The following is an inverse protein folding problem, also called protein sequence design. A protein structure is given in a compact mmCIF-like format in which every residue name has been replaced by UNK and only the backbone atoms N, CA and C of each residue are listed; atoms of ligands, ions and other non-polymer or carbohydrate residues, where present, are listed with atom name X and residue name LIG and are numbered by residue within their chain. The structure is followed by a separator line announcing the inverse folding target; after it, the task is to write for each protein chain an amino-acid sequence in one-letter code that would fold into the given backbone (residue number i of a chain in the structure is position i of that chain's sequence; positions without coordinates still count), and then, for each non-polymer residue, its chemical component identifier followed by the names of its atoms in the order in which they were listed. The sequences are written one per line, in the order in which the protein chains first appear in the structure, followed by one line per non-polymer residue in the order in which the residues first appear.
data_IF_245748680015
#
_entry.id   IF_245748680015
#
_cell.length_a   1.000
_cell.length_b   1.000
_cell.length_c   1.000
_cell.angle_alpha   90.00
_cell.angle_beta   90.00
_cell.angle_gamma   90.00
#
_symmetry.space_group_name_H-M   'P 1'
#
loop_
_entity.id
_entity.type
_entity.pdbx_description
1 polymer ?
#
# COMPACT_ATOMS: atom_id res chain seq x y z
N UNK A 1 -8.90 7.10 21.38
CA UNK A 1 -7.99 6.25 21.59
C UNK A 1 -7.85 5.22 20.61
N UNK A 2 -7.60 5.49 19.61
CA UNK A 2 -7.42 4.59 18.44
C UNK A 2 -6.48 3.16 18.99
N UNK A 3 -5.43 3.59 19.63
CA UNK A 3 -4.52 2.32 19.94
C UNK A 3 -5.18 1.87 20.93
N UNK A 4 -6.30 1.87 21.69
CA UNK A 4 -6.69 0.27 22.42
C UNK A 4 -8.10 -0.24 21.43
N UNK A 5 -8.89 0.09 21.18
CA UNK A 5 -9.66 -0.19 19.66
C UNK A 5 -8.65 -1.67 18.90
N UNK A 6 -7.91 -0.94 17.98
CA UNK A 6 -6.67 -1.66 17.52
C UNK A 6 -6.16 -3.53 18.25
N UNK A 7 -5.95 -2.97 19.27
CA UNK A 7 -5.82 -4.43 20.39
C UNK A 7 -6.72 -5.52 20.16
N UNK A 8 -8.34 -5.11 20.30
CA UNK A 8 -9.39 -6.07 20.18
C UNK A 8 -10.09 -5.89 19.06
N UNK A 9 -9.55 -5.45 18.30
CA UNK A 9 -10.54 -5.46 16.84
C UNK A 9 -10.60 -6.89 16.21
N UNK A 10 -9.54 -7.75 16.64
CA UNK A 10 -8.74 -8.30 15.23
C UNK A 10 -7.98 -7.98 14.36
N UNK A 11 -7.62 -9.09 13.13
CA UNK A 11 -7.10 -8.46 11.99
C UNK A 11 -7.75 -7.13 11.48
N UNK A 12 -6.75 -6.23 11.00
CA UNK A 12 -7.47 -5.47 10.38
C UNK A 12 -7.07 -5.01 9.21
N UNK A 13 -7.48 -4.43 7.64
CA UNK A 13 -7.10 -3.71 6.68
C UNK A 13 -7.41 -2.50 6.79
N UNK A 14 -6.92 -1.45 6.68
CA UNK A 14 -6.70 -0.03 6.62
C UNK A 14 -6.50 0.46 4.94
N UNK A 15 -7.02 0.71 4.21
CA UNK A 15 -6.72 1.78 3.09
C UNK A 15 -7.06 3.10 2.90
N UNK A 16 -5.83 4.07 2.49
CA UNK A 16 -5.92 5.23 2.70
C UNK A 16 -4.79 6.14 2.32
N UNK A 17 -4.69 7.09 1.32
CA UNK A 17 -3.26 8.02 1.55
C UNK A 17 -2.58 8.38 2.72
N UNK A 18 -4.01 8.62 3.92
CA UNK A 18 -3.08 9.44 5.09
C UNK A 18 -3.30 8.14 5.86
N UNK A 19 -2.64 7.09 5.76
CA UNK A 19 -2.36 5.82 6.56
C UNK A 19 -0.57 6.32 6.69
N UNK A 20 -0.25 7.20 7.32
CA UNK A 20 1.38 6.81 8.03
C UNK A 20 1.97 5.87 8.38
N UNK A 21 3.58 5.16 7.96
CA UNK A 21 3.66 4.65 8.22
C UNK A 21 4.35 4.34 10.08
N UNK A 22 4.48 5.88 10.25
CA UNK A 22 4.80 6.64 11.76
C UNK A 22 3.43 6.24 12.71
N UNK A 23 2.62 7.01 12.22
CA UNK A 23 0.97 6.42 12.66
C UNK A 23 1.03 4.86 13.55
N UNK A 24 1.30 4.34 12.91
CA UNK A 24 1.19 2.47 12.58
C UNK A 24 2.10 2.27 13.81
N UNK A 25 3.74 2.72 13.18
CA UNK A 25 4.44 2.09 14.60
C UNK A 25 4.24 2.57 15.91
N UNK A 26 3.70 3.84 16.11
CA UNK A 26 3.23 4.32 17.32
C UNK A 26 2.26 3.16 18.15
N UNK A 27 1.66 2.13 17.43
CA UNK A 27 0.41 1.99 17.98
C UNK A 27 0.34 0.44 17.45
N UNK A 28 1.10 0.05 16.96
CA UNK A 28 1.26 -1.56 16.63
C UNK A 28 3.18 -2.08 16.30
N UNK A 29 3.09 -3.27 16.53
CA UNK A 29 4.62 -4.11 16.58
C UNK A 29 5.00 -3.80 14.96
N UNK A 30 5.79 -3.60 14.71
CA UNK A 30 6.68 -3.47 12.95
C UNK A 30 6.19 -5.41 12.63
N UNK A 31 6.63 -5.97 13.28
CA UNK A 31 6.29 -7.27 12.96
C UNK A 31 4.56 -7.84 12.82
N UNK A 32 3.78 -6.79 12.96
CA UNK A 32 2.22 -6.98 13.31
C UNK A 32 1.85 -5.93 11.98
N UNK A 33 2.35 -5.30 11.38
CA UNK A 33 1.65 -4.45 9.76
C UNK A 33 2.38 -4.86 8.81
N UNK A 34 1.79 -5.39 8.05
CA UNK A 34 2.30 -5.23 6.28
C UNK A 34 1.50 -4.37 5.50
N UNK A 35 2.27 -3.65 4.90
CA UNK A 35 2.03 -2.54 3.52
C UNK A 35 2.41 -2.76 2.03
N UNK A 36 1.17 -3.01 1.24
CA UNK A 36 0.86 -3.39 0.17
C UNK A 36 1.09 -1.89 -0.34
N UNK A 37 2.18 -1.64 -1.10
CA UNK A 37 2.50 -0.51 -1.77
C UNK A 37 2.28 -0.85 -3.22
N UNK A 38 1.33 0.42 -4.41
CA UNK A 38 1.18 -0.35 -5.99
C UNK A 38 2.56 0.15 -6.19
N UNK A 39 3.20 -0.57 -7.31
CA UNK A 39 4.44 0.19 -8.50
C UNK A 39 3.38 0.21 -9.58
N UNK A 40 4.11 1.46 -10.48
CA UNK A 40 3.77 1.41 -11.77
C UNK A 40 3.16 0.34 -12.75
N UNK A 41 3.72 -0.47 -12.71
CA UNK A 41 3.24 -1.39 -13.90
C UNK A 41 1.78 -2.21 -13.10
N UNK A 42 1.42 -1.73 -12.07
CA UNK A 42 0.30 -1.67 -11.01
C UNK A 42 -0.87 -0.70 -11.45
N UNK A 43 -0.12 0.50 -11.25
CA UNK A 43 -1.23 1.55 -11.41
C UNK A 43 -1.05 2.14 -12.69
N UNK A 44 -0.33 2.06 -13.98
CA UNK A 44 -0.55 2.82 -15.28
C UNK A 44 -1.98 2.30 -16.31
N UNK A 45 -2.17 0.53 -16.09
CA UNK A 45 -3.16 0.22 -16.69
C UNK A 45 -4.27 0.10 -16.01
N UNK A 46 -4.17 0.66 -14.40
CA UNK A 46 -5.71 1.02 -14.07
C UNK A 46 -6.05 2.34 -13.72
N UNK A 47 -4.75 3.40 -14.36
CA UNK A 47 -5.04 4.87 -14.60
C UNK A 47 -6.13 5.12 -16.18
N UNK A 48 -5.80 4.17 -16.96
CA UNK A 48 -6.72 3.86 -18.20
C UNK A 48 -7.54 2.85 -18.50
N UNK A 49 -8.12 2.65 -16.79
CA UNK A 49 -9.47 1.75 -16.60
C UNK A 49 -10.42 2.25 -16.11
N UNK A 50 -9.86 3.71 -15.61
CA UNK A 50 -11.28 4.63 -15.17
C UNK A 50 -12.21 5.21 -15.66
N UNK A 51 -13.33 4.65 -16.31
CA UNK A 51 -14.25 5.52 -17.10
C UNK A 51 -14.41 7.27 -16.69
N UNK A 52 -13.79 7.82 -15.48
CA UNK A 52 -13.64 8.98 -15.72
C UNK A 52 -12.77 10.30 -16.13
N UNK A 53 -11.87 8.93 -16.55
CA UNK A 53 -10.60 9.63 -16.75
C UNK A 53 -10.38 9.71 -18.58
N UNK A 54 -11.82 9.73 -19.06
CA UNK A 54 -12.08 9.90 -20.76
C UNK A 54 -11.13 11.27 -21.32
N UNK A 55 -11.32 12.32 -20.79
CA UNK A 55 -10.29 13.73 -21.31
C UNK A 55 -8.83 13.63 -20.98
N UNK A 56 -8.19 12.37 -20.26
CA UNK A 56 -6.80 12.54 -19.91
C UNK A 56 -6.27 10.71 -19.96
N UNK A 57 -7.02 10.51 -21.00
CA UNK A 57 -6.32 9.01 -21.82
C UNK A 57 -4.90 9.35 -22.71
N UNK A 58 -4.21 9.83 -22.12
CA UNK A 58 -2.80 10.57 -22.58
C UNK A 58 -1.52 9.80 -21.77
N UNK A 59 -0.48 9.47 -22.76
CA UNK A 59 1.03 8.88 -21.98
C UNK A 59 1.16 10.01 -21.07
N UNK A 60 1.11 11.33 -21.56
CA UNK A 60 1.52 12.80 -20.53
C UNK A 60 1.10 12.95 -19.49
N UNK A 61 -0.34 12.49 -19.48
CA UNK A 61 -1.44 12.76 -18.21
C UNK A 61 -0.94 11.68 -16.85
N UNK A 62 -0.38 10.04 -18.10
CA UNK A 62 -0.42 9.28 -16.90
C UNK A 62 1.03 9.14 -16.08
N UNK A 63 1.78 9.83 -16.78
CA UNK A 63 3.47 10.40 -16.50
C UNK A 63 3.15 11.27 -15.24
N UNK A 64 2.45 12.30 -15.41
CA UNK A 64 1.76 13.41 -14.23
C UNK A 64 1.38 12.57 -13.56
N UNK A 65 0.34 12.13 -13.27
CA UNK A 65 -0.26 10.99 -12.55
C UNK A 65 0.71 10.40 -11.57
N UNK A 66 1.78 9.37 -12.46
CA UNK A 66 2.43 8.29 -11.65
C UNK A 66 3.66 9.28 -10.95
N UNK A 67 4.30 10.78 -11.24
CA UNK A 67 5.11 11.19 -10.85
C UNK A 67 3.89 12.19 -8.92
N UNK A 68 2.89 12.18 -9.42
CA UNK A 68 2.30 12.66 -8.24
C UNK A 68 2.26 11.30 -6.98
N UNK A 69 1.85 10.36 -7.86
CA UNK A 69 1.84 8.53 -6.63
C UNK A 69 2.94 8.60 -6.26
N UNK A 70 4.03 8.60 -6.94
CA UNK A 70 5.53 8.36 -6.79
C UNK A 70 5.97 8.68 -5.55
N UNK A 71 6.17 9.77 -5.25
CA UNK A 71 6.38 10.47 -4.38
C UNK A 71 6.00 10.13 -2.92
N UNK A 72 4.33 9.83 -3.04
CA UNK A 72 4.21 9.51 -1.78
C UNK A 72 4.16 8.12 -1.43
N UNK A 73 4.30 6.96 -2.40
CA UNK A 73 4.38 5.92 -2.68
C UNK A 73 5.94 5.78 -1.80
N UNK A 74 7.25 6.58 -2.37
CA UNK A 74 8.73 5.95 -2.02
C UNK A 74 9.00 6.61 -0.72
N UNK A 75 7.79 7.40 -0.64
CA UNK A 75 8.04 8.03 0.92
C UNK A 75 7.66 6.95 2.13
N UNK A 76 6.53 5.88 2.17
CA UNK A 76 5.84 4.95 2.28
C UNK A 76 7.11 3.82 2.23
N UNK A 77 7.35 3.17 1.04
CA UNK A 77 8.43 2.33 1.24
C UNK A 77 10.04 2.95 2.20
N UNK A 78 10.46 4.19 1.77
CA UNK A 78 11.59 4.70 2.92
C UNK A 78 10.97 4.53 4.28
N UNK A 79 9.73 5.32 4.88
CA UNK A 79 9.12 5.34 5.99
C UNK A 79 9.34 3.74 6.70
N UNK A 80 8.24 2.85 5.76
CA UNK A 80 8.35 1.41 6.22
C UNK A 80 9.71 0.67 6.47
N UNK A 81 10.89 1.11 5.36
CA UNK A 81 12.14 0.42 5.62
C UNK A 81 13.03 1.03 7.08
N UNK A 82 12.87 1.74 7.21
CA UNK A 82 13.55 2.82 8.51
C UNK A 82 12.80 2.20 9.83
N UNK A 83 11.66 2.16 9.59
CA UNK A 83 10.77 1.51 10.89
C UNK A 83 10.52 -0.28 11.19
N UNK A 84 11.50 -0.80 9.68
CA UNK A 84 11.74 -2.43 10.18
C UNK A 84 10.35 -2.66 9.73
N UNK A 85 9.48 -2.05 9.06
CA UNK A 85 7.57 -3.02 8.63
C UNK A 85 7.81 -3.22 7.56
N UNK A 86 7.19 -4.52 7.30
CA UNK A 86 7.36 -4.90 5.98
C UNK A 86 6.23 -4.88 4.75
N UNK A 87 6.75 -4.34 3.65
CA UNK A 87 6.22 -3.73 2.16
C UNK A 87 6.24 -5.09 1.46
N UNK A 88 5.18 -5.22 1.13
CA UNK A 88 4.56 -5.82 -0.51
C UNK A 88 4.71 -4.78 -1.56
N UNK A 89 5.34 -5.00 -2.64
CA UNK A 89 5.38 -4.27 -4.01
C UNK A 89 4.24 -5.10 -4.38
N UNK A 90 2.88 -4.10 -5.12
CA UNK A 90 2.05 -4.63 -5.88
C UNK A 90 2.44 -4.48 -7.11
N UNK A 91 2.29 -5.04 -7.82
CA UNK A 91 2.83 -4.93 -9.45
C UNK A 91 1.82 -5.41 -10.97
N UNK A 92 0.90 -6.53 -10.23
CA UNK A 92 -0.19 -7.02 -10.75
C UNK A 92 0.11 -8.19 -11.10
N UNK A 93 1.51 -8.96 -11.65
CA UNK A 93 2.10 -10.00 -11.29
C UNK A 93 1.61 -11.40 -10.61
N UNK A 94 0.97 -10.95 -9.73
CA UNK A 94 0.75 -11.99 -8.72
C UNK A 94 -0.79 -11.54 -7.94
N UNK A 95 -1.10 -13.14 -7.56
CA UNK A 95 -2.70 -13.07 -7.27
C UNK A 95 -3.07 -12.71 -6.39
N UNK A 96 -4.35 -12.31 -5.83
CA UNK A 96 -4.57 -12.05 -4.48
C UNK A 96 -4.34 -13.22 -3.51
N UNK A 97 -4.70 -14.48 -4.14
CA UNK A 97 -4.10 -15.77 -3.27
C UNK A 97 -2.59 -16.09 -2.93
N UNK A 98 -1.92 -15.61 -3.99
CA UNK A 98 -0.47 -15.46 -3.60
C UNK A 98 -0.09 -14.47 -2.51
N UNK A 99 -0.44 -13.56 -2.82
CA UNK A 99 -0.08 -12.13 -1.57
C UNK A 99 -0.86 -12.69 0.09
N UNK A 100 -2.22 -13.23 -0.03
CA UNK A 100 -2.57 -13.67 1.24
C UNK A 100 -1.75 -15.02 1.54
N UNK A 101 -1.00 -15.90 0.85
CA UNK A 101 -0.27 -17.26 0.92
C UNK A 101 1.16 -16.45 1.56
N UNK A 102 1.55 -14.83 0.88
CA UNK A 102 2.87 -14.81 1.89
C UNK A 102 2.19 -13.47 2.91
N UNK A 103 0.78 -13.47 3.17
CA UNK A 103 0.64 -12.57 4.68
C UNK A 103 0.11 -13.40 5.64
N UNK A 104 -0.21 -14.70 4.94
CA UNK A 104 -0.34 -15.99 6.19
C UNK A 104 0.79 -16.71 6.74
N UNK A 105 2.08 -16.99 5.81
CA UNK A 105 3.57 -17.00 5.99
C UNK A 105 3.84 -15.98 6.91
N UNK A 106 3.72 -14.47 6.37
CA UNK A 106 4.44 -13.76 7.55
C UNK A 106 4.00 -13.69 9.10
N UNK A 107 2.18 -13.71 9.35
CA UNK A 107 1.77 -13.52 10.33
C UNK A 107 1.83 -14.79 11.26
N UNK A 108 2.66 -15.87 10.43
CA UNK A 108 2.34 -16.94 11.02
C UNK A 108 1.24 -18.14 11.32
N UNK A 109 0.11 -17.25 10.82
CA UNK A 109 -1.30 -17.81 10.83
C UNK A 109 -1.96 -19.55 10.06
#
# INVERSE_FOLDING_TARGET
MIGAELATAGPMVAEGVDLLPDSIASVAASARAVWLLPTRSFWEPRHFSREYVEAEYTADAAERGWAYYAAMIDHHHERCTVLGQYVIGVDGSVTAEQIATTLTTHFGL
#
